data_IF_808048148538
#
_entry.id   IF_808048148538
#
_cell.length_a   1.000
_cell.length_b   1.000
_cell.length_c   1.000
_cell.angle_alpha   90.00
_cell.angle_beta   90.00
_cell.angle_gamma   90.00
#
_symmetry.space_group_name_H-M   'P 1'
#
loop_
_entity.id
_entity.type
_entity.pdbx_description
1 polymer ?
#
# COMPACT_ATOMS: atom_id res chain seq x y z
N UNK A 1 -8.49 81.96 26.23
CA UNK A 1 -8.77 80.68 26.87
C UNK A 1 -9.10 79.43 25.83
N UNK A 2 -7.76 78.53 25.32
CA UNK A 2 -7.20 76.98 25.31
C UNK A 2 -8.80 76.67 23.59
N UNK A 3 -7.80 76.69 22.84
CA UNK A 3 -7.16 75.31 21.88
C UNK A 3 -8.93 74.46 21.72
N UNK A 4 -8.92 74.15 20.98
CA UNK A 4 -8.52 72.82 19.68
C UNK A 4 -9.10 72.64 18.53
N UNK A 5 -8.04 71.99 18.50
CA UNK A 5 -7.78 71.41 16.73
C UNK A 5 -8.12 70.42 16.39
N UNK A 6 -8.83 70.66 14.77
CA UNK A 6 -9.15 69.23 14.34
C UNK A 6 -8.23 68.50 13.59
N UNK A 7 -8.02 67.11 14.61
CA UNK A 7 -7.54 66.07 13.71
C UNK A 7 -8.66 64.82 13.64
N UNK A 8 -8.25 65.11 12.31
CA UNK A 8 -9.37 63.65 11.35
C UNK A 8 -8.42 62.54 11.57
N UNK A 9 -8.75 61.85 11.79
CA UNK A 9 -8.41 60.17 12.60
C UNK A 9 -8.96 59.32 11.42
N UNK A 10 -8.18 58.98 10.31
CA UNK A 10 -8.67 58.09 8.92
C UNK A 10 -8.66 56.79 9.97
N UNK A 11 -9.57 56.35 9.96
CA UNK A 11 -9.41 54.46 10.33
C UNK A 11 -9.38 53.38 9.48
N UNK A 12 -7.93 53.23 9.20
CA UNK A 12 -7.19 52.48 8.10
C UNK A 12 -7.68 50.90 8.92
N UNK A 13 -8.81 50.08 8.39
CA UNK A 13 -9.26 49.01 9.36
C UNK A 13 -8.70 47.98 8.62
N UNK A 14 -7.96 47.67 8.81
CA UNK A 14 -6.25 46.40 8.30
C UNK A 14 -8.17 45.04 8.41
N UNK A 15 -8.24 43.98 7.33
CA UNK A 15 -8.70 42.85 6.94
C UNK A 15 -7.51 41.81 6.88
N UNK A 16 -7.90 41.80 8.52
CA UNK A 16 -6.49 40.53 9.03
C UNK A 16 -7.75 38.93 8.16
N UNK A 17 -7.05 38.84 7.04
CA UNK A 17 -7.51 37.87 6.39
C UNK A 17 -7.21 36.53 7.25
N UNK A 18 -7.89 35.98 7.86
CA UNK A 18 -7.11 34.82 8.69
C UNK A 18 -7.72 33.64 7.48
N UNK A 19 -6.57 33.57 7.04
CA UNK A 19 -6.10 32.18 6.04
C UNK A 19 -6.46 31.07 7.17
N UNK A 20 -7.34 30.50 7.81
CA UNK A 20 -8.12 29.40 8.17
C UNK A 20 -7.01 28.30 7.43
N UNK A 21 -6.01 28.08 7.65
CA UNK A 21 -5.19 26.34 7.35
C UNK A 21 -6.49 25.15 7.74
N UNK A 22 -7.51 25.18 6.94
CA UNK A 22 -8.04 24.07 7.32
C UNK A 22 -7.19 22.67 7.22
N UNK A 23 -6.41 21.98 8.55
CA UNK A 23 -5.58 21.22 8.46
C UNK A 23 -6.86 20.04 8.35
N UNK A 24 -6.93 19.40 7.43
CA UNK A 24 -7.37 18.31 6.85
C UNK A 24 -7.19 17.10 7.99
N UNK A 25 -7.75 16.62 8.99
CA UNK A 25 -7.46 15.84 9.70
C UNK A 25 -7.39 14.41 8.79
N UNK A 26 -6.26 13.59 9.47
CA UNK A 26 -6.37 12.47 8.67
C UNK A 26 -7.71 11.96 8.43
N UNK A 27 -7.64 10.90 7.26
CA UNK A 27 -9.27 10.65 7.29
C UNK A 27 -9.15 9.14 8.10
N UNK A 28 -9.78 8.93 9.31
CA UNK A 28 -10.14 7.46 9.81
C UNK A 28 -10.69 6.74 9.49
N UNK A 29 -10.17 5.49 8.68
CA UNK A 29 -11.27 4.11 8.40
C UNK A 29 -12.50 4.17 9.37
N UNK A 30 -13.22 3.63 8.59
CA UNK A 30 -14.90 2.95 9.23
C UNK A 30 -14.15 1.78 9.97
N UNK A 31 -15.17 1.68 11.23
CA UNK A 31 -14.93 0.84 11.45
C UNK A 31 -15.55 -0.82 10.95
N UNK A 32 -16.31 -0.47 10.16
CA UNK A 32 -17.16 -1.69 9.62
C UNK A 32 -16.89 -2.49 8.34
N UNK A 33 -15.53 -2.08 8.38
CA UNK A 33 -14.71 -2.96 7.32
C UNK A 33 -13.53 -3.23 7.59
N UNK A 34 -12.84 -2.58 8.82
CA UNK A 34 -11.68 -2.93 9.47
C UNK A 34 -11.32 -3.70 9.92
N UNK A 35 -10.18 -4.52 10.01
CA UNK A 35 -9.46 -5.64 10.61
C UNK A 35 -8.59 -5.62 11.29
N UNK A 36 -8.21 -5.82 12.95
CA UNK A 36 -7.46 -5.40 13.73
C UNK A 36 -6.07 -7.07 13.62
N UNK A 37 -5.10 -6.71 12.72
CA UNK A 37 -4.04 -7.52 12.44
C UNK A 37 -3.14 -7.31 13.65
N UNK A 38 -3.52 -6.46 14.51
CA UNK A 38 -2.09 -6.56 15.31
C UNK A 38 -1.83 -7.47 16.67
N UNK A 39 -2.57 -8.58 16.83
CA UNK A 39 -2.39 -9.62 17.30
C UNK A 39 -1.78 -10.51 16.41
N UNK A 40 -2.56 -10.57 15.63
CA UNK A 40 -1.81 -11.77 14.56
C UNK A 40 -0.60 -11.51 14.24
N UNK A 41 -0.12 -10.55 14.01
CA UNK A 41 1.52 -10.02 13.37
C UNK A 41 2.15 -10.26 14.45
N UNK A 42 2.12 -10.37 15.98
CA UNK A 42 2.78 -10.40 16.89
C UNK A 42 2.83 -12.30 17.14
N UNK A 43 1.72 -12.91 17.12
CA UNK A 43 1.39 -14.55 17.17
C UNK A 43 2.73 -15.17 16.41
N UNK A 44 3.97 -15.52 16.66
CA UNK A 44 5.46 -16.04 16.30
C UNK A 44 4.77 -17.50 15.57
N UNK A 45 3.57 -17.83 16.18
CA UNK A 45 3.02 -19.25 16.01
C UNK A 45 1.99 -18.77 14.56
N UNK A 46 2.06 -17.65 13.97
CA UNK A 46 1.00 -17.46 12.88
C UNK A 46 1.70 -16.70 12.07
N UNK A 47 3.06 -16.06 12.29
CA UNK A 47 3.86 -14.97 11.66
C UNK A 47 5.23 -16.06 11.59
N UNK A 48 4.96 -17.53 10.89
CA UNK A 48 6.54 -18.61 10.45
C UNK A 48 7.43 -18.21 11.52
N UNK A 49 7.19 -17.95 12.53
CA UNK A 49 8.53 -17.69 13.56
C UNK A 49 9.19 -16.27 14.26
N UNK A 50 8.60 -15.23 13.95
CA UNK A 50 8.67 -13.88 13.84
C UNK A 50 7.75 -13.05 14.55
N UNK A 51 7.94 -12.17 15.41
CA UNK A 51 7.05 -11.43 16.02
C UNK A 51 7.20 -10.05 15.51
N UNK A 52 8.04 -9.90 14.66
CA UNK A 52 8.23 -8.63 13.96
C UNK A 52 8.00 -8.01 13.20
N UNK A 53 6.60 -9.06 12.25
CA UNK A 53 6.54 -8.48 10.75
C UNK A 53 5.56 -7.43 10.63
N UNK A 54 6.23 -6.76 9.54
CA UNK A 54 5.78 -5.89 9.05
C UNK A 54 4.72 -5.50 8.36
N UNK A 55 3.27 -5.36 7.93
CA UNK A 55 2.78 -5.79 6.73
C UNK A 55 3.01 -4.56 5.71
N UNK A 56 3.07 -5.26 4.11
CA UNK A 56 3.80 -4.45 3.43
C UNK A 56 2.74 -3.94 2.23
N UNK A 57 2.35 -4.98 1.57
CA UNK A 57 1.40 -5.28 0.45
C UNK A 57 -0.11 -5.48 0.47
N UNK A 58 -0.70 -5.33 0.08
CA UNK A 58 -2.26 -5.76 0.20
C UNK A 58 -3.03 -5.92 -1.04
N UNK A 59 -3.85 -7.09 -1.27
CA UNK A 59 -4.38 -7.36 -2.69
C UNK A 59 -5.58 -8.54 -2.74
N UNK A 60 -6.77 -7.96 -3.06
CA UNK A 60 -7.45 -9.21 -3.12
C UNK A 60 -7.22 -10.25 -4.08
N UNK A 61 -7.38 -11.70 -3.94
CA UNK A 61 -6.78 -13.12 -4.53
C UNK A 61 -8.45 -14.27 -4.46
N UNK A 62 -9.40 -13.64 -5.69
CA UNK A 62 -10.49 -14.66 -5.65
C UNK A 62 -11.24 -14.45 -4.82
N UNK A 63 -11.21 -15.89 -3.51
CA UNK A 63 -11.86 -16.01 -2.11
C UNK A 63 -10.74 -15.63 -1.04
N UNK A 64 -9.81 -14.79 -1.36
CA UNK A 64 -8.97 -14.28 0.07
C UNK A 64 -8.42 -12.81 -0.18
N UNK A 65 -8.31 -12.26 0.67
CA UNK A 65 -7.24 -11.40 0.64
C UNK A 65 -6.13 -11.75 1.44
N UNK A 66 -5.35 -10.82 1.03
CA UNK A 66 -3.56 -11.36 1.01
C UNK A 66 -2.94 -10.19 1.56
N UNK A 67 -2.54 -9.82 2.62
CA UNK A 67 -1.12 -8.83 2.92
C UNK A 67 0.08 -9.65 3.07
N UNK A 68 1.55 -8.77 2.28
CA UNK A 68 2.09 -9.15 2.12
C UNK A 68 3.05 -8.47 3.53
N UNK A 69 3.95 -9.49 4.33
CA UNK A 69 4.55 -8.50 5.44
C UNK A 69 6.25 -9.13 5.44
N UNK A 70 6.98 -8.03 5.98
CA UNK A 70 8.75 -8.92 6.08
C UNK A 70 9.05 -8.63 7.36
N UNK A 71 10.03 -9.20 7.74
CA UNK A 71 10.88 -9.34 9.18
C UNK A 71 11.53 -7.68 9.42
N UNK A 72 11.32 -7.34 10.33
CA UNK A 72 11.75 -6.21 11.20
C UNK A 72 12.79 -6.99 12.39
N UNK A 73 13.35 -7.77 12.47
CA UNK A 73 14.58 -8.87 13.55
C UNK A 73 15.50 -8.17 12.76
N UNK A 74 16.72 -8.28 13.86
CA UNK A 74 18.29 -8.10 13.59
C UNK A 74 18.58 -9.15 12.54
N UNK A 75 17.84 -10.09 13.03
CA UNK A 75 18.44 -11.71 12.16
C UNK A 75 16.98 -11.98 11.41
N UNK A 76 16.42 -11.73 10.30
CA UNK A 76 15.70 -11.61 9.26
C UNK A 76 15.27 -12.92 8.83
N UNK A 77 14.00 -12.82 9.46
CA UNK A 77 12.88 -14.22 9.24
C UNK A 77 12.68 -14.03 7.76
N UNK A 78 12.41 -15.42 7.09
CA UNK A 78 11.92 -15.25 5.70
C UNK A 78 10.21 -14.48 5.85
N UNK A 79 10.02 -13.41 4.89
CA UNK A 79 8.57 -12.88 4.72
C UNK A 79 7.38 -13.88 4.60
N UNK A 80 6.02 -12.73 4.90
CA UNK A 80 5.47 -13.77 4.79
C UNK A 80 4.15 -13.31 4.08
N UNK A 81 3.13 -13.90 3.80
CA UNK A 81 1.53 -13.24 3.15
C UNK A 81 0.63 -14.03 4.16
N UNK A 82 -0.39 -13.33 4.93
CA UNK A 82 -1.22 -13.15 5.91
C UNK A 82 -2.51 -13.30 4.71
N UNK A 83 -2.66 -14.94 4.93
CA UNK A 83 -4.19 -14.94 3.88
C UNK A 83 -5.44 -14.76 4.80
N UNK A 84 -6.57 -14.14 4.04
CA UNK A 84 -7.77 -13.98 4.62
C UNK A 84 -8.74 -14.73 4.31
N UNK A 85 -9.90 -15.13 4.48
CA UNK A 85 -11.10 -15.07 3.56
C UNK A 85 -11.97 -13.70 3.45
N UNK A 86 -12.21 -13.52 2.10
CA UNK A 86 -12.70 -12.20 1.24
C UNK A 86 -14.21 -11.98 2.30
N UNK A 87 -14.67 -12.69 2.19
CA UNK A 87 -16.00 -12.54 2.23
C UNK A 87 -16.59 -11.90 4.01
N UNK A 88 -16.11 -12.16 4.80
CA UNK A 88 -15.53 -11.79 6.69
C UNK A 88 -14.58 -11.19 6.70
N UNK A 89 -13.00 -11.06 5.98
CA UNK A 89 -12.20 -11.07 6.29
C UNK A 89 -11.69 -11.49 7.24
N UNK A 90 -11.63 -12.59 7.92
CA UNK A 90 -10.98 -13.81 8.98
C UNK A 90 -10.11 -14.09 8.57
N UNK A 91 -9.21 -14.33 9.55
CA UNK A 91 -7.88 -15.05 9.33
C UNK A 91 -7.97 -16.33 8.86
N UNK A 92 -7.45 -16.88 7.63
CA UNK A 92 -7.60 -18.30 6.82
C UNK A 92 -6.13 -18.97 7.16
N UNK A 93 -4.97 -18.01 6.96
CA UNK A 93 -3.48 -19.07 7.21
C UNK A 93 -2.45 -18.00 6.86
N UNK A 94 -1.40 -18.72 6.50
CA UNK A 94 0.30 -18.27 6.30
C UNK A 94 0.99 -18.59 5.28
N UNK A 95 1.27 -17.76 4.17
CA UNK A 95 2.54 -18.16 3.02
C UNK A 95 3.48 -17.77 3.96
N UNK A 96 4.50 -18.96 3.73
CA UNK A 96 5.87 -18.20 4.14
C UNK A 96 6.64 -18.53 3.17
N UNK A 97 7.07 -17.72 2.59
CA UNK A 97 7.65 -17.38 1.26
C UNK A 97 9.68 -17.77 1.51
N UNK A 98 10.07 -18.05 0.35
CA UNK A 98 11.65 -19.12 0.37
C UNK A 98 12.65 -17.69 0.99
N UNK A 99 12.12 -16.64 1.19
CA UNK A 99 12.97 -15.74 1.38
C UNK A 99 12.87 -14.49 2.38
N UNK A 100 13.90 -13.47 2.38
CA UNK A 100 13.70 -12.32 3.61
C UNK A 100 13.17 -10.59 3.09
N UNK A 101 12.85 -10.74 1.67
CA UNK A 101 12.89 -9.76 0.59
C UNK A 101 11.44 -8.40 1.31
N UNK A 102 11.87 -7.09 1.23
CA UNK A 102 10.98 -6.35 1.63
C UNK A 102 9.28 -6.81 1.48
N UNK A 103 9.23 -7.46 0.22
CA UNK A 103 7.23 -7.80 -0.19
C UNK A 103 6.88 -6.83 -0.53
N UNK A 104 6.95 -5.76 -0.32
CA UNK A 104 5.77 -4.36 -0.68
C UNK A 104 4.91 -4.20 -1.67
N UNK A 105 4.87 -5.29 -2.76
CA UNK A 105 3.98 -5.54 -3.56
C UNK A 105 3.35 -7.33 -3.59
N UNK A 106 2.38 -7.38 -3.83
CA UNK A 106 1.52 -8.38 -3.84
C UNK A 106 0.37 -8.18 -4.86
N UNK A 107 -0.18 -9.11 -6.11
CA UNK A 107 -0.79 -9.05 -6.86
C UNK A 107 -1.13 -10.51 -7.32
N UNK A 108 -2.43 -10.59 -7.47
CA UNK A 108 -3.10 -11.46 -8.39
C UNK A 108 -3.48 -11.36 -9.59
N UNK A 109 -3.00 -12.19 -10.44
CA UNK A 109 -3.59 -12.00 -12.29
C UNK A 109 -4.81 -12.59 -12.31
N UNK A 110 -5.92 -12.63 -11.77
CA UNK A 110 -7.18 -12.87 -11.69
C UNK A 110 -7.74 -14.10 -12.34
N UNK A 111 -6.43 -15.39 -12.04
CA UNK A 111 -7.12 -16.62 -12.84
C UNK A 111 -7.21 -17.54 -11.67
N UNK A 112 -7.31 -18.36 -11.42
CA UNK A 112 -7.31 -19.53 -10.56
C UNK A 112 -6.55 -20.12 -10.92
N UNK A 113 -6.16 -20.46 -11.53
CA UNK A 113 -4.75 -21.29 -12.28
C UNK A 113 -3.84 -20.62 -12.49
N UNK A 114 -3.46 -19.49 -12.41
CA UNK A 114 -2.44 -18.37 -12.16
C UNK A 114 -2.01 -18.51 -11.40
N UNK A 115 -1.50 -16.86 -10.91
CA UNK A 115 -0.69 -16.82 -9.95
C UNK A 115 -0.78 -15.59 -9.51
N UNK A 116 -0.03 -16.14 -7.58
CA UNK A 116 0.12 -14.64 -7.20
C UNK A 116 1.64 -14.07 -7.62
N UNK A 117 1.96 -13.02 -7.52
CA UNK A 117 3.15 -12.56 -7.62
C UNK A 117 3.64 -11.50 -6.82
N UNK A 118 4.54 -11.36 -5.95
CA UNK A 118 5.54 -10.77 -5.08
C UNK A 118 6.41 -10.45 -5.34
N UNK A 119 6.77 -8.91 -4.72
CA UNK A 119 8.00 -7.95 -5.00
C UNK A 119 8.77 -9.01 -4.36
N UNK A 120 10.59 -9.43 -4.96
CA UNK A 120 11.35 -9.78 -4.40
C UNK A 120 13.27 -9.11 -4.64
N UNK A 121 13.05 -8.04 -4.23
CA UNK A 121 14.25 -6.38 -4.40
C UNK A 121 13.78 -6.34 -5.53
N UNK A 122 14.99 -6.81 -6.77
CA UNK A 122 15.26 -6.12 -7.87
C UNK A 122 14.73 -7.46 -8.83
N UNK A 123 13.62 -8.33 -8.15
CA UNK A 123 12.73 -9.09 -9.32
C UNK A 123 11.38 -9.30 -8.18
N UNK A 124 10.78 -10.13 -9.12
CA UNK A 124 9.34 -10.48 -8.65
C UNK A 124 9.35 -12.34 -8.95
N UNK A 125 8.68 -12.30 -7.61
CA UNK A 125 8.14 -13.86 -7.47
C UNK A 125 7.17 -14.41 -7.90
N UNK A 126 7.03 -15.51 -8.40
CA UNK A 126 5.40 -16.20 -8.34
C UNK A 126 5.47 -17.23 -7.72
N UNK A 127 4.17 -17.57 -7.30
CA UNK A 127 3.77 -19.04 -6.82
C UNK A 127 2.04 -18.97 -7.34
N UNK A 128 1.53 -20.46 -7.20
CA UNK A 128 0.64 -20.81 -7.80
C UNK A 128 -0.74 -20.66 -7.36
N UNK A 129 -1.66 -20.04 -7.61
CA UNK A 129 -3.30 -19.46 -6.65
C UNK A 129 -3.59 -20.71 -5.89
N UNK A 130 -3.50 -22.15 -6.35
CA UNK A 130 -3.87 -23.44 -5.91
C UNK A 130 -3.38 -23.45 -4.28
N UNK A 131 -1.90 -22.97 -4.20
CA UNK A 131 -1.51 -22.72 -2.85
C UNK A 131 -2.11 -21.90 -1.27
N UNK A 132 -3.38 -21.51 -1.94
CA UNK A 132 -3.56 -20.21 -0.99
C UNK A 132 -4.76 -21.03 0.06
N UNK A 133 -5.29 -22.11 -0.76
CA UNK A 133 -6.06 -22.95 -0.20
C UNK A 133 -5.64 -24.36 0.86
N UNK A 134 -4.15 -24.38 0.51
CA UNK A 134 -3.16 -25.18 1.05
C UNK A 134 -2.53 -24.69 2.55
N UNK A 135 -3.21 -22.87 2.93
CA UNK A 135 -2.10 -23.00 3.91
C UNK A 135 -3.64 -22.45 5.09
N UNK A 136 -4.73 -23.21 5.02
CA UNK A 136 -5.65 -23.27 5.88
C UNK A 136 -5.46 -23.54 7.45
N UNK A 137 -5.38 -22.65 8.48
CA UNK A 137 -4.87 -23.11 10.21
C UNK A 137 -3.44 -23.29 10.31
N UNK A 138 -2.56 -23.06 9.00
CA UNK A 138 -1.13 -23.06 9.18
C UNK A 138 -0.54 -22.48 8.61
N UNK A 139 0.88 -22.33 8.90
CA UNK A 139 2.23 -22.09 8.45
C UNK A 139 2.48 -22.33 6.61
N UNK A 140 2.22 -21.98 5.63
CA UNK A 140 2.79 -23.06 5.05
C UNK A 140 3.98 -22.47 3.90
N UNK A 141 4.97 -23.39 4.11
CA UNK A 141 6.48 -22.81 2.99
C UNK A 141 5.79 -22.91 2.09
N UNK A 142 5.98 -21.67 1.33
CA UNK A 142 6.20 -21.92 -0.27
C UNK A 142 7.53 -22.16 -1.07
N UNK A 143 7.91 -22.40 -2.19
CA UNK A 143 8.94 -22.20 -3.22
C UNK A 143 8.13 -21.12 -4.16
N UNK A 144 9.14 -20.22 -5.10
CA UNK A 144 8.41 -19.72 -6.53
C UNK A 144 8.81 -20.66 -7.18
N UNK A 145 7.35 -20.47 -8.22
CA UNK A 145 7.47 -21.63 -9.08
C UNK A 145 8.09 -20.65 -10.24
N UNK A 146 8.45 -19.30 -10.19
CA UNK A 146 9.64 -18.55 -10.98
C UNK A 146 10.07 -16.80 -10.65
N UNK A 147 10.77 -16.81 -10.69
CA UNK A 147 11.52 -15.66 -10.42
C UNK A 147 11.86 -14.88 -11.91
N UNK A 148 11.72 -13.30 -11.68
CA UNK A 148 11.59 -12.80 -13.28
C UNK A 148 12.32 -11.56 -12.60
N UNK A 149 13.63 -11.35 -13.01
CA UNK A 149 14.35 -10.23 -12.94
C UNK A 149 13.80 -9.15 -12.91
N UNK A 150 13.90 -7.50 -12.64
CA UNK A 150 13.96 -6.49 -12.69
C UNK A 150 15.28 -6.00 -13.16
N UNK A 151 15.56 -4.15 -14.10
CA UNK A 151 16.28 -3.42 -13.64
C UNK A 151 16.37 -2.53 -12.75
N UNK A 152 15.49 -2.77 -11.87
CA UNK A 152 14.90 -1.78 -10.83
C UNK A 152 14.60 -2.61 -9.61
N UNK A 153 14.02 -1.85 -8.36
CA UNK A 153 13.23 -2.60 -7.26
C UNK A 153 12.09 -2.35 -7.12
N UNK A 154 11.51 -4.01 -7.61
CA UNK A 154 10.08 -3.92 -6.99
C UNK A 154 9.35 -3.46 -5.54
N UNK A 155 8.85 -2.13 -5.75
CA UNK A 155 9.06 -1.69 -4.28
C UNK A 155 7.34 -2.15 -4.11
N UNK A 156 6.04 -2.12 -5.11
CA UNK A 156 4.93 -2.13 -4.83
C UNK A 156 4.45 -2.92 -6.06
N UNK A 157 3.04 -3.57 -6.38
CA UNK A 157 2.72 -3.62 -7.48
C UNK A 157 1.00 -3.73 -7.47
N UNK A 158 0.23 -3.97 -8.64
CA UNK A 158 -0.89 -4.70 -8.71
C UNK A 158 -1.40 -5.13 -9.84
N UNK A 159 -1.96 -5.62 -9.64
CA UNK A 159 -2.64 -6.19 -11.26
C UNK A 159 -3.84 -5.63 -11.88
N UNK A 160 -4.38 -5.26 -12.60
CA UNK A 160 -5.28 -4.69 -13.33
C UNK A 160 -5.80 -5.43 -14.56
N UNK A 161 -6.58 -6.29 -14.04
CA UNK A 161 -8.10 -7.42 -14.41
C UNK A 161 -8.35 -7.00 -15.75
N UNK A 162 -8.95 -5.27 -15.89
CA UNK A 162 -9.54 -5.11 -16.55
C UNK A 162 -8.52 -4.98 -18.33
N UNK A 163 -7.36 -4.28 -17.76
CA UNK A 163 -6.10 -3.86 -18.98
C UNK A 163 -5.29 -5.09 -18.85
N UNK A 164 -5.88 -6.22 -18.03
CA UNK A 164 -4.66 -7.57 -18.41
C UNK A 164 -3.16 -7.12 -18.19
N UNK A 165 -3.01 -6.03 -17.38
CA UNK A 165 -1.97 -5.94 -16.67
C UNK A 165 -0.91 -5.98 -15.61
N UNK A 166 -0.11 -6.17 -15.37
CA UNK A 166 0.87 -6.05 -14.12
C UNK A 166 1.43 -5.15 -13.77
N UNK A 167 0.98 -4.30 -12.91
CA UNK A 167 2.01 -3.05 -12.40
C UNK A 167 2.76 -3.01 -11.56
N UNK A 168 3.97 -2.87 -12.01
CA UNK A 168 5.71 -2.69 -11.04
C UNK A 168 5.62 -1.51 -10.61
N UNK A 169 5.84 -1.20 -9.25
CA UNK A 169 6.39 0.35 -8.90
C UNK A 169 7.02 0.17 -8.22
N UNK A 170 8.60 1.18 -9.11
CA UNK A 170 9.65 1.70 -7.89
C UNK A 170 8.93 2.71 -6.97
N UNK A 171 9.68 2.59 -5.60
CA UNK A 171 9.87 3.89 -4.91
C UNK A 171 10.89 4.86 -4.85
N UNK A 172 11.32 6.05 -4.52
CA UNK A 172 12.09 6.80 -4.35
C UNK A 172 11.96 8.09 -3.18
N UNK A 173 12.39 8.31 -2.43
CA UNK A 173 12.24 9.57 -1.62
C UNK A 173 12.50 11.28 -2.21
N UNK A 174 13.59 11.14 -3.11
CA UNK A 174 13.96 12.44 -3.73
C UNK A 174 13.89 12.97 -5.07
N UNK A 175 13.97 11.40 -5.77
CA UNK A 175 14.66 11.83 -7.47
C UNK A 175 13.46 11.27 -8.11
N UNK A 176 12.36 12.53 -8.51
CA UNK A 176 10.65 11.86 -9.06
C UNK A 176 11.51 11.24 -10.87
N UNK A 177 12.34 11.42 -11.19
CA UNK A 177 12.86 10.35 -12.44
C UNK A 177 13.02 8.78 -11.78
N UNK A 178 13.12 8.61 -10.78
CA UNK A 178 13.19 7.43 -10.29
C UNK A 178 11.69 6.69 -9.97
N UNK A 179 11.22 7.31 -9.41
CA UNK A 179 9.84 7.34 -9.24
C UNK A 179 8.63 6.65 -10.44
N UNK A 180 8.88 5.33 -10.11
CA UNK A 180 7.83 5.20 -11.70
C UNK A 180 6.68 4.18 -11.04
N UNK A 181 5.70 4.02 -12.38
CA UNK A 181 5.46 2.40 -12.41
C UNK A 181 5.60 2.19 -14.02
N UNK A 182 6.01 0.99 -13.69
CA UNK A 182 6.10 0.02 -15.04
C UNK A 182 4.95 -0.89 -15.34
N UNK A 183 4.62 -1.01 -16.16
CA UNK A 183 3.13 -1.94 -17.05
C UNK A 183 3.94 -3.61 -17.75
N UNK A 184 3.41 -4.39 -17.33
CA UNK A 184 3.80 -5.81 -17.78
C UNK A 184 2.67 -5.98 -18.24
N UNK A 185 2.38 -7.09 -19.26
CA UNK A 185 1.56 -7.95 -19.95
C UNK A 185 2.47 -9.18 -19.21
N UNK A 186 0.85 -10.40 -19.15
CA UNK A 186 1.64 -11.33 -18.27
C UNK A 186 1.30 -12.43 -19.14
N UNK A 187 2.13 -13.13 -20.10
CA UNK A 187 1.67 -14.15 -20.93
C UNK A 187 2.08 -15.45 -20.21
N UNK A 188 1.50 -16.63 -20.51
CA UNK A 188 1.46 -17.52 -19.93
C UNK A 188 1.36 -18.27 -18.52
N UNK A 189 0.57 -16.82 -18.09
CA UNK A 189 -0.30 -17.23 -16.41
C UNK A 189 -0.27 -18.37 -15.94
N UNK A 190 -0.89 -19.56 -16.85
CA UNK A 190 -1.20 -20.96 -16.15
C UNK A 190 -0.52 -21.94 -16.31
N UNK A 191 0.76 -21.52 -17.37
CA UNK A 191 2.25 -22.33 -17.32
C UNK A 191 3.21 -21.94 -16.11
N UNK A 192 4.05 -22.84 -16.34
CA UNK A 192 5.43 -23.36 -15.24
C UNK A 192 5.98 -21.87 -15.48
N UNK A 193 6.26 -21.24 -16.48
CA UNK A 193 7.02 -19.95 -16.66
C UNK A 193 6.26 -19.36 -17.38
N UNK A 194 5.45 -17.87 -16.76
CA UNK A 194 4.66 -16.96 -16.90
C UNK A 194 6.27 -15.83 -17.18
N UNK A 195 6.06 -14.85 -18.55
CA UNK A 195 6.66 -14.07 -18.65
C UNK A 195 6.12 -12.74 -18.64
N UNK A 196 7.03 -11.85 -18.44
CA UNK A 196 6.70 -10.52 -18.16
C UNK A 196 6.87 -9.57 -19.40
N UNK A 197 6.26 -9.65 -20.73
CA UNK A 197 6.96 -8.37 -21.41
C UNK A 197 6.52 -7.06 -21.19
N UNK A 198 7.67 -6.35 -20.97
CA UNK A 198 7.23 -4.86 -20.94
C UNK A 198 6.42 -3.77 -22.04
N UNK A 199 5.53 -2.86 -21.39
CA UNK A 199 4.49 -2.68 -22.44
C UNK A 199 5.04 -0.98 -22.45
N UNK A 200 5.06 -0.15 -20.99
CA UNK A 200 5.05 1.30 -20.96
C UNK A 200 5.24 1.24 -19.33
N UNK A 201 5.36 3.06 -19.36
CA UNK A 201 5.89 3.65 -17.90
C UNK A 201 5.34 4.75 -17.89
N UNK A 202 4.48 5.32 -16.50
CA UNK A 202 4.57 6.45 -16.09
C UNK A 202 5.32 6.61 -14.99
N UNK A 203 5.11 8.20 -14.50
CA UNK A 203 5.37 8.71 -12.95
C UNK A 203 4.67 8.25 -12.43
N UNK A 204 5.33 8.02 -10.65
CA UNK A 204 4.19 8.00 -9.72
C UNK A 204 4.90 8.91 -8.72
N UNK A 205 3.76 9.46 -7.69
CA UNK A 205 4.38 10.39 -6.92
C UNK A 205 5.73 9.62 -5.81
N UNK A 206 6.42 10.64 -5.60
CA UNK A 206 7.51 10.17 -4.78
C UNK A 206 6.87 9.39 -3.40
N UNK A 207 8.02 8.85 -2.80
CA UNK A 207 8.16 7.63 -1.44
C UNK A 207 6.47 6.84 -1.85
N UNK A 208 6.19 6.39 -3.47
CA UNK A 208 5.00 5.49 -3.24
C UNK A 208 5.61 3.99 -2.56
N UNK A 209 4.44 3.96 -2.44
CA UNK A 209 4.28 2.90 -0.96
C UNK A 209 3.22 1.52 -2.23
N UNK A 210 2.29 1.63 -2.29
CA UNK A 210 1.15 1.26 -2.98
C UNK A 210 0.28 1.90 -4.05
N UNK A 211 0.25 0.92 -5.11
CA UNK A 211 -0.79 1.05 -6.28
C UNK A 211 -1.79 0.72 -6.66
N UNK A 212 -3.03 0.51 -6.84
CA UNK A 212 -3.88 0.15 -7.35
C UNK A 212 -4.60 0.34 -8.59
N UNK A 213 -5.16 -0.19 -9.47
CA UNK A 213 -5.25 0.09 -10.56
C UNK A 213 -6.73 -0.48 -11.16
N UNK A 214 -7.60 -0.47 -11.58
CA UNK A 214 -8.83 -1.10 -11.90
C UNK A 214 -9.68 -0.13 -13.27
N UNK A 215 -9.38 -0.64 -14.28
CA UNK A 215 -10.29 -0.01 -15.42
C UNK A 215 -9.88 1.21 -15.56
N UNK A 216 -10.53 2.27 -15.16
CA UNK A 216 -10.57 3.83 -15.65
C UNK A 216 -9.94 4.45 -14.11
N UNK A 217 -9.06 3.48 -13.15
CA UNK A 217 -9.39 4.22 -12.25
C UNK A 217 -8.24 3.83 -11.53
N UNK A 218 -7.18 4.72 -10.95
CA UNK A 218 -6.34 4.33 -10.10
C UNK A 218 -5.79 4.65 -8.47
N UNK A 219 -5.08 3.96 -7.65
CA UNK A 219 -5.24 4.77 -6.40
C UNK A 219 -3.44 4.56 -5.91
N UNK A 220 -2.91 5.62 -6.01
CA UNK A 220 -1.96 5.53 -4.91
C UNK A 220 -1.41 5.74 -3.75
N UNK A 221 -0.96 5.15 -2.98
CA UNK A 221 -0.48 5.74 -1.28
C UNK A 221 0.89 5.81 -1.68
N UNK A 222 1.65 6.94 -0.75
CA UNK A 222 2.70 7.66 -0.33
C UNK A 222 3.15 7.89 1.17
N UNK A 223 3.70 7.16 1.42
CA UNK A 223 4.30 7.57 2.36
C UNK A 223 5.92 7.38 3.06
N UNK A 224 6.48 8.23 4.19
CA UNK A 224 8.16 8.42 4.76
C UNK A 224 8.16 8.57 5.77
N UNK A 225 8.60 7.53 6.68
CA UNK A 225 8.86 8.04 8.22
C UNK A 225 7.49 7.98 8.91
N UNK A 226 7.67 7.87 9.98
CA UNK A 226 6.39 7.55 11.62
C UNK A 226 5.86 8.62 11.75
N UNK A 227 6.60 9.89 11.39
CA UNK A 227 5.97 11.43 11.95
C UNK A 227 5.24 11.96 10.85
N UNK A 228 5.65 11.78 9.91
CA UNK A 228 4.72 12.14 8.59
C UNK A 228 3.48 11.77 8.26
N UNK A 229 2.39 12.60 8.13
CA UNK A 229 1.30 12.22 6.94
C UNK A 229 1.45 11.59 5.97
N UNK A 230 0.93 10.38 6.05
CA UNK A 230 0.78 9.71 4.67
C UNK A 230 -0.30 10.31 3.45
N UNK A 231 -0.10 9.40 2.27
CA UNK A 231 -1.32 10.47 1.40
C UNK A 231 -1.41 9.67 0.60
N UNK A 232 -2.58 9.40 -0.07
CA UNK A 232 -3.55 8.64 -0.84
C UNK A 232 -3.79 9.54 -2.19
N UNK A 233 -3.68 9.27 -2.97
CA UNK A 233 -3.98 10.06 -4.53
C UNK A 233 -4.70 8.83 -5.33
N UNK A 234 -5.75 9.51 -6.05
CA UNK A 234 -6.49 8.82 -6.96
C UNK A 234 -6.85 9.64 -8.08
N UNK A 235 -6.91 8.45 -9.20
CA UNK A 235 -6.97 9.31 -10.35
C UNK A 235 -7.78 8.43 -11.09
N UNK A 236 -8.09 9.74 -12.38
CA UNK A 236 -9.01 8.76 -13.40
C UNK A 236 -7.78 8.23 -14.54
N UNK A 237 -7.53 6.73 -14.90
CA UNK A 237 -7.13 6.31 -15.94
C UNK A 237 -7.44 6.29 -17.13
N UNK A 238 -6.62 6.96 -17.87
CA UNK A 238 -6.72 6.24 -19.40
C UNK A 238 -6.06 5.68 -19.86
N UNK A 239 -6.74 4.26 -20.45
CA UNK A 239 -5.36 3.35 -20.84
C UNK A 239 -4.78 3.49 -22.05
N UNK A 240 -5.60 4.02 -23.16
CA UNK A 240 -5.51 4.47 -24.32
C UNK A 240 -4.27 5.85 -24.75
N UNK A 241 -4.76 6.99 -23.38
CA UNK A 241 -3.53 7.75 -23.63
C UNK A 241 -2.29 7.45 -22.80
N UNK A 242 -2.53 6.71 -21.89
CA UNK A 242 -1.73 6.37 -20.72
C UNK A 242 -0.89 7.22 -19.74
N UNK A 243 -2.58 8.20 -19.22
CA UNK A 243 -2.63 9.60 -18.54
C UNK A 243 -3.12 9.22 -17.70
N UNK A 244 -2.85 9.72 -16.30
CA UNK A 244 -3.30 9.23 -14.88
C UNK A 244 -3.82 10.70 -14.70
N UNK A 245 -5.15 11.11 -14.51
CA UNK A 245 -5.61 12.21 -13.98
C UNK A 245 -5.91 12.55 -12.77
N UNK A 246 -5.19 13.54 -11.76
CA UNK A 246 -5.42 13.36 -10.75
C UNK A 246 -7.25 13.99 -10.14
N UNK A 247 -7.53 13.11 -9.52
CA UNK A 247 -8.76 13.56 -8.74
C UNK A 247 -8.97 14.23 -7.28
N UNK A 248 -8.37 13.62 -6.06
CA UNK A 248 -7.91 13.80 -5.12
C UNK A 248 -6.73 14.10 -4.77
N UNK A 249 -6.32 14.52 -3.37
CA UNK A 249 -5.24 13.77 -2.44
C UNK A 249 -6.21 13.88 -1.67
N UNK A 250 -5.86 12.50 -0.25
CA UNK A 250 -6.11 12.42 0.84
C UNK A 250 -5.03 12.39 1.58
N UNK A 251 -4.71 13.03 3.08
CA UNK A 251 -4.67 13.09 3.94
C UNK A 251 -4.45 11.56 4.69
N UNK A 252 -3.67 10.97 5.25
CA UNK A 252 -4.35 9.39 5.98
C UNK A 252 -2.72 9.49 7.12
N UNK A 253 -3.31 8.99 8.39
CA UNK A 253 -1.99 8.40 8.68
C UNK A 253 -0.76 7.79 8.82
N UNK A 254 0.31 8.18 9.05
CA UNK A 254 1.99 7.80 9.10
C UNK A 254 1.92 6.39 8.85
N UNK A 255 2.90 6.12 8.08
CA UNK A 255 3.38 4.79 7.41
C UNK A 255 2.37 3.89 6.62
N UNK A 256 1.42 4.56 5.95
CA UNK A 256 0.58 3.84 4.81
C UNK A 256 1.52 3.19 3.85
N UNK A 257 1.46 2.05 3.69
CA UNK A 257 1.66 1.15 2.75
C UNK A 257 1.15 0.71 1.26
N UNK A 258 1.01 -0.40 1.03
CA UNK A 258 -0.14 -1.10 -0.32
C UNK A 258 -1.44 -0.75 -0.06
N UNK A 259 -2.02 -0.18 -1.42
CA UNK A 259 -3.22 0.10 -1.69
C UNK A 259 -4.15 -1.08 -2.28
N UNK A 260 -5.07 -1.32 -1.75
CA UNK A 260 -6.16 -2.27 -3.43
C UNK A 260 -7.40 -1.51 -2.80
N UNK A 261 -8.04 -1.50 -4.18
CA UNK A 261 -9.39 -1.03 -4.30
C UNK A 261 -10.61 -2.11 -4.59
N UNK A 262 -11.22 -2.48 -3.65
CA UNK A 262 -12.59 -3.13 -3.44
C UNK A 262 -13.59 -2.51 -4.35
N UNK A 263 -14.24 -3.10 -4.14
CA UNK A 263 -16.19 -2.27 -4.94
C UNK A 263 -16.46 -1.10 -4.32
N UNK A 264 -16.90 -1.21 -2.82
CA UNK A 264 -17.27 0.04 -1.77
C UNK A 264 -16.35 0.77 -1.08
N UNK A 265 -14.78 -0.20 -1.05
CA UNK A 265 -14.05 0.24 0.04
C UNK A 265 -12.83 0.21 -0.95
N UNK A 266 -11.41 1.35 -0.46
CA UNK A 266 -10.07 1.11 -0.95
C UNK A 266 -9.42 0.59 0.34
N UNK A 267 -8.77 -0.44 0.50
CA UNK A 267 -8.06 -0.66 1.99
C UNK A 267 -6.79 -0.51 1.74
N UNK A 268 -6.46 -0.46 2.54
CA UNK A 268 -4.80 0.06 3.10
C UNK A 268 -4.39 -0.26 4.73
N UNK A 269 -2.76 -1.16 4.19
CA UNK A 269 -1.87 -1.78 4.96
C UNK A 269 -1.23 -0.36 5.93
N UNK A 270 -1.11 -0.82 6.84
CA UNK A 270 -0.01 0.29 7.45
C UNK A 270 1.33 -0.50 8.63
N UNK A 271 2.34 0.15 8.46
CA UNK A 271 3.56 -0.06 8.94
C UNK A 271 3.11 -0.26 10.66
N UNK A 272 2.69 0.57 10.89
CA UNK A 272 2.42 0.80 12.21
C UNK A 272 1.31 -0.52 12.73
N UNK A 273 1.02 -1.04 12.39
CA UNK A 273 0.18 -2.53 12.88
C UNK A 273 1.80 -3.24 13.77
N UNK A 274 2.62 -3.03 13.27
CA UNK A 274 3.63 -3.88 13.92
C UNK A 274 4.32 -3.16 15.02
N UNK A 275 4.76 -4.07 16.40
CA UNK A 275 5.13 -3.50 17.43
C UNK A 275 6.29 -2.42 17.10
N UNK A 276 7.37 -2.92 15.85
CA UNK A 276 8.13 -2.10 15.85
C UNK A 276 7.90 -0.48 15.23
N UNK A 277 6.88 -0.23 14.81
CA UNK A 277 6.09 1.03 14.43
C UNK A 277 5.02 1.42 15.52
N UNK A 278 4.51 0.79 16.15
CA UNK A 278 3.50 1.00 16.78
C UNK A 278 3.55 1.27 18.26
N UNK A 279 4.90 1.65 19.11
CA UNK A 279 5.43 1.91 20.34
C UNK A 279 6.68 1.58 20.65
N UNK A 280 7.52 1.63 19.32
CA UNK A 280 8.81 1.67 19.67
C UNK A 280 9.07 2.66 19.05
N UNK A 281 10.37 3.40 19.56
CA UNK A 281 10.90 4.97 19.09
C UNK A 281 11.70 4.72 17.48
N UNK A 282 12.20 5.55 16.72
CA UNK A 282 13.06 5.43 15.77
C UNK A 282 14.68 5.57 16.95
N UNK A 283 15.64 5.37 15.99
CA UNK A 283 17.16 5.75 16.55
C UNK A 283 17.16 7.47 17.07
N UNK A 284 16.28 7.91 16.31
CA UNK A 284 15.92 9.81 16.92
C UNK A 284 14.88 10.10 17.85
N UNK A 285 14.99 8.64 18.76
CA UNK A 285 13.59 8.63 19.42
C UNK A 285 11.97 9.51 19.48
N UNK A 286 11.98 9.00 18.05
CA UNK A 286 10.49 9.73 17.58
C UNK A 286 9.56 8.54 17.44
N UNK A 287 8.76 8.74 17.97
CA UNK A 287 7.02 7.88 17.99
C UNK A 287 6.63 8.15 16.80
N UNK A 288 5.93 7.15 16.43
CA UNK A 288 4.57 6.83 15.57
C UNK A 288 3.72 8.49 15.82
N UNK A 289 2.94 9.43 14.62
CA UNK A 289 2.28 10.03 15.49
C UNK A 289 0.86 9.88 15.71
N UNK A 290 0.77 8.81 14.71
CA UNK A 290 -0.79 8.47 14.81
C UNK A 290 -0.59 6.38 14.34
N UNK A 291 -0.72 6.16 15.14
CA UNK A 291 -0.31 4.16 14.80
C UNK A 291 -1.65 4.00 15.06
N UNK A 292 -1.63 3.09 13.38
CA UNK A 292 -2.87 2.22 13.05
C UNK A 292 -2.96 0.65 13.41
N UNK A 293 -3.69 0.04 13.91
CA UNK A 293 -4.06 -1.03 14.37
C UNK A 293 -4.49 -2.46 13.32
N UNK A 294 -4.80 -2.03 12.28
CA UNK A 294 -6.12 -2.34 11.75
C UNK A 294 -5.50 -2.06 9.92
N UNK A 295 -5.71 -2.98 8.89
CA UNK A 295 -6.23 -3.02 7.73
C UNK A 295 -6.91 -1.97 7.36
N UNK A 296 -7.23 -0.73 7.01
CA UNK A 296 -7.57 0.27 7.12
C UNK A 296 -9.18 0.48 5.61
N UNK A 297 -10.14 0.55 5.95
CA UNK A 297 -11.03 0.36 4.95
C UNK A 297 -11.37 1.99 4.85
N UNK A 298 -12.14 2.37 3.46
CA UNK A 298 -11.85 3.60 3.17
C UNK A 298 -13.24 3.74 2.12
N UNK A 299 -13.72 4.45 2.28
CA UNK A 299 -15.34 4.81 1.27
C UNK A 299 -15.03 4.98 -0.59
N UNK A 300 -14.89 4.66 -1.07
CA UNK A 300 -14.08 4.88 -2.61
C UNK A 300 -14.90 5.94 -2.81
N UNK A 301 -16.17 6.27 -2.55
CA UNK A 301 -16.59 7.56 -3.23
C UNK A 301 -16.54 8.82 -2.81
N UNK A 302 -15.77 9.06 -1.97
CA UNK A 302 -15.23 9.70 -1.38
C UNK A 302 -13.86 10.13 -1.64
N UNK A 303 -13.30 9.55 -2.86
CA UNK A 303 -12.39 9.62 -3.15
C UNK A 303 -12.24 10.24 -4.70
N UNK A 304 -13.76 10.57 -5.45
CA UNK A 304 -13.71 11.28 -6.90
C UNK A 304 -13.55 10.26 -7.58
N UNK A 305 -14.12 8.99 -7.53
CA UNK A 305 -13.46 7.76 -8.32
C UNK A 305 -14.21 6.79 -8.02
#
# INVERSE_FOLDING_TARGET
>A
MKNAIRNLLTLTVIFAVMCSFVTSAASYPSPAATYDIYNLVRNSSLSAGCSKMVPQGITFAGDYLLISACCEETTKHNSVIYVFNESDKSYFGTIKLPGTAHVGGVAYDCDRSGNIWVSNGNAVGCFKYSKLAECKNTVLSISYNRVANLSYQASTMCYDAVNNYLWIAQFDNTNQDNSFARCYAVEGKTSTSPTLPYQFQISVPLKTQGISVRGDRMMISSSYGRTNDSKLYSYTWNQSTKIPTLKSTTTLPPLSEGVVMGTTYAYIVYESVSPVYYNQPDDNGNYCTYPVRYFAAYNISNFGI
#
